data_IF_511019975547
#
_entry.id   IF_511019975547
#
_cell.length_a   1.000
_cell.length_b   1.000
_cell.length_c   1.000
_cell.angle_alpha   90.00
_cell.angle_beta   90.00
_cell.angle_gamma   90.00
#
_symmetry.space_group_name_H-M   'P 1'
#
loop_
_entity.id
_entity.type
_entity.pdbx_description
1 polymer ?
#
# COMPACT_ATOMS: atom_id res chain seq x y z
N UNK A 1 -8.77 79.87 37.39
CA UNK A 1 -9.90 78.15 37.65
C UNK A 1 -9.85 77.80 36.64
N UNK A 2 -8.74 76.72 36.07
CA UNK A 2 -7.93 76.05 35.21
C UNK A 2 -8.20 74.32 35.54
N UNK A 3 -9.01 74.35 35.84
CA UNK A 3 -9.07 72.54 36.33
C UNK A 3 -8.72 71.62 35.59
N UNK A 4 -7.62 70.82 35.46
CA UNK A 4 -7.29 69.39 35.30
C UNK A 4 -7.29 68.74 33.54
N UNK A 5 -6.09 68.59 33.21
CA UNK A 5 -5.66 67.97 31.98
C UNK A 5 -4.22 67.66 31.72
N UNK A 6 -4.42 66.23 32.81
CA UNK A 6 -3.36 65.81 32.94
C UNK A 6 -3.61 64.23 33.13
N UNK A 7 -3.99 63.78 32.38
CA UNK A 7 -4.18 61.77 32.04
C UNK A 7 -4.34 61.31 30.82
N UNK A 8 -3.46 61.89 30.04
CA UNK A 8 -4.12 61.05 28.61
C UNK A 8 -2.56 60.27 28.53
N UNK A 9 -1.56 60.12 29.21
CA UNK A 9 -0.42 59.67 29.15
C UNK A 9 -0.60 57.79 29.18
N UNK A 10 -1.33 57.20 30.24
CA UNK A 10 -1.03 56.35 30.78
C UNK A 10 -2.09 55.02 29.93
N UNK A 11 -3.11 56.02 29.22
CA UNK A 11 -4.07 55.33 28.41
C UNK A 11 -3.36 54.65 26.58
N UNK A 12 -1.95 55.57 26.18
CA UNK A 12 -1.44 55.41 25.41
C UNK A 12 -0.46 53.96 25.47
N UNK A 13 0.14 53.71 26.58
CA UNK A 13 0.54 52.32 27.17
C UNK A 13 -0.23 51.29 26.99
N UNK A 14 -1.51 51.41 27.76
CA UNK A 14 -1.88 49.89 27.78
C UNK A 14 -2.67 49.91 26.44
N UNK A 15 -3.03 50.61 25.67
CA UNK A 15 -3.51 50.10 24.52
C UNK A 15 -2.48 49.46 23.90
N UNK A 16 -1.02 50.22 23.51
CA UNK A 16 -0.12 49.32 23.16
C UNK A 16 -0.30 47.73 23.55
N UNK A 17 0.52 47.89 25.17
CA UNK A 17 0.37 46.19 25.53
C UNK A 17 -0.76 45.32 25.01
N UNK A 18 -1.83 45.95 24.97
CA UNK A 18 -3.29 45.35 24.63
C UNK A 18 -2.59 44.43 23.35
N UNK A 19 -2.54 45.90 22.64
CA UNK A 19 -1.95 45.54 21.03
C UNK A 19 -1.19 44.35 20.87
N UNK A 20 -0.20 44.76 21.50
CA UNK A 20 0.80 43.29 21.71
C UNK A 20 0.55 41.98 22.26
N UNK A 21 -0.35 42.06 23.02
CA UNK A 21 -1.07 40.22 23.48
C UNK A 21 -1.65 39.74 22.52
N UNK A 22 -2.67 40.92 21.61
CA UNK A 22 -3.47 40.31 20.72
C UNK A 22 -2.41 39.95 19.40
N UNK A 23 -1.31 40.77 19.01
CA UNK A 23 -0.58 40.32 18.18
C UNK A 23 0.21 39.14 18.31
N UNK A 24 0.52 39.01 19.58
CA UNK A 24 1.16 37.40 20.32
C UNK A 24 0.34 36.38 19.85
N UNK A 25 -0.73 36.85 20.99
CA UNK A 25 -1.90 35.50 20.61
C UNK A 25 -2.44 35.13 19.21
N UNK A 26 -2.87 36.38 18.49
CA UNK A 26 -2.66 35.78 17.13
C UNK A 26 -1.42 34.82 16.15
N UNK A 27 -0.47 35.60 16.40
CA UNK A 27 0.96 34.51 15.97
C UNK A 27 1.06 33.22 17.22
N UNK A 28 0.49 32.96 17.95
CA UNK A 28 0.47 31.59 18.43
C UNK A 28 -0.22 30.81 17.88
N UNK A 29 -1.80 31.30 17.20
CA UNK A 29 -2.76 31.00 16.54
C UNK A 29 -2.47 30.09 15.38
N UNK A 30 -1.97 31.41 14.33
CA UNK A 30 -1.17 31.00 13.51
C UNK A 30 -0.03 29.74 13.11
N UNK A 31 0.46 29.90 14.33
CA UNK A 31 1.81 28.59 14.22
C UNK A 31 1.08 27.42 14.75
N UNK A 32 0.17 27.10 15.34
CA UNK A 32 -0.15 26.16 15.54
C UNK A 32 -1.62 25.59 14.50
N UNK A 33 -2.17 26.52 13.77
CA UNK A 33 -2.60 26.01 12.65
C UNK A 33 -1.63 25.67 11.27
N UNK A 34 -1.05 26.16 11.15
CA UNK A 34 0.30 25.77 9.93
C UNK A 34 0.92 24.53 10.67
N UNK A 35 1.46 24.19 11.92
CA UNK A 35 1.75 23.06 12.25
C UNK A 35 0.75 21.76 12.17
N UNK A 36 -0.33 22.23 12.62
CA UNK A 36 -1.75 21.09 12.32
C UNK A 36 -1.82 20.86 10.99
N UNK A 37 -1.85 22.02 10.04
CA UNK A 37 -2.12 21.85 8.13
C UNK A 37 -1.14 20.64 8.23
N UNK A 38 0.27 21.29 8.02
CA UNK A 38 1.50 20.31 7.97
C UNK A 38 1.49 18.29 8.33
N UNK A 39 0.85 18.43 9.19
CA UNK A 39 0.85 17.66 9.98
C UNK A 39 -0.14 16.56 9.30
N UNK A 40 -1.57 17.06 9.31
CA UNK A 40 -2.55 16.71 8.24
C UNK A 40 -2.19 15.88 6.98
N UNK A 41 -1.11 17.21 6.10
CA UNK A 41 -1.27 16.65 5.40
C UNK A 41 -0.07 15.42 4.69
N UNK A 42 0.94 15.84 5.97
CA UNK A 42 1.54 14.06 6.02
C UNK A 42 0.99 12.77 6.34
N UNK A 43 0.29 13.37 7.41
CA UNK A 43 -0.83 11.56 7.44
C UNK A 43 -1.53 11.72 6.32
N UNK A 44 -2.26 12.26 5.90
CA UNK A 44 -2.72 11.80 4.53
C UNK A 44 -2.08 11.39 3.10
N UNK A 45 -0.83 12.07 3.16
CA UNK A 45 0.26 11.84 2.06
C UNK A 45 0.72 10.29 1.95
N UNK A 46 1.49 9.57 3.66
CA UNK A 46 1.46 8.43 3.94
C UNK A 46 0.28 7.23 4.04
N UNK A 47 -1.26 7.97 4.33
CA UNK A 47 -2.08 6.74 4.12
C UNK A 47 -2.33 6.82 2.51
N UNK A 48 -2.59 7.66 1.84
CA UNK A 48 -2.61 7.35 0.44
C UNK A 48 -1.66 6.69 -0.06
N UNK A 49 -0.02 6.50 0.06
CA UNK A 49 1.04 5.48 -0.04
C UNK A 49 0.91 4.41 0.43
N UNK A 50 0.13 4.04 1.94
CA UNK A 50 -0.24 3.05 2.44
C UNK A 50 -1.59 2.68 1.24
N UNK A 51 -2.60 2.46 1.19
CA UNK A 51 -3.32 2.37 0.55
C UNK A 51 -3.19 2.09 -1.01
N UNK A 52 -2.13 2.92 -1.69
CA UNK A 52 -1.37 2.54 -3.25
C UNK A 52 -0.95 1.25 -2.61
N UNK A 53 -0.14 0.93 -1.72
CA UNK A 53 0.85 0.03 -1.50
C UNK A 53 -0.30 -1.43 -1.77
N UNK A 54 -1.16 -1.30 -1.14
CA UNK A 54 -2.20 -2.33 -1.11
C UNK A 54 -2.78 -2.50 -1.93
N UNK A 55 -3.40 -1.81 -2.83
CA UNK A 55 -3.56 -1.65 -3.85
C UNK A 55 -2.98 -2.41 -5.15
N UNK A 56 -1.60 -2.30 -5.13
CA UNK A 56 -0.49 -2.75 -6.08
C UNK A 56 -0.02 -4.22 -5.87
N UNK A 57 -0.46 -4.26 -4.52
CA UNK A 57 -0.20 -5.86 -3.90
C UNK A 57 -1.60 -6.81 -4.32
N UNK A 58 -2.71 -6.11 -4.18
CA UNK A 58 -4.07 -6.68 -4.44
C UNK A 58 -4.04 -7.13 -6.23
N UNK A 59 -3.76 -6.25 -7.13
CA UNK A 59 -3.43 -6.28 -8.01
C UNK A 59 -2.40 -7.73 -8.75
N UNK A 60 -1.50 -7.91 -8.00
CA UNK A 60 -0.55 -9.09 -8.45
C UNK A 60 -0.89 -10.46 -7.60
N UNK A 61 -1.85 -10.42 -6.91
CA UNK A 61 -2.95 -11.51 -6.49
C UNK A 61 -4.13 -11.82 -7.88
N UNK A 62 -4.73 -10.79 -8.23
CA UNK A 62 -5.35 -10.96 -9.43
C UNK A 62 -4.80 -11.07 -10.96
N UNK A 63 -3.86 -11.03 -10.99
CA UNK A 63 -2.77 -11.13 -12.19
C UNK A 63 -2.37 -12.31 -12.16
N UNK A 64 -2.12 -13.10 -10.60
CA UNK A 64 -1.79 -14.56 -10.47
C UNK A 64 -3.12 -15.42 -10.72
N UNK A 65 -4.36 -14.47 -10.51
CA UNK A 65 -5.61 -15.54 -10.87
C UNK A 65 -5.92 -15.56 -12.30
N UNK A 66 -5.50 -14.62 -12.97
CA UNK A 66 -5.50 -14.41 -14.49
C UNK A 66 -4.75 -15.76 -15.34
N UNK A 67 -3.51 -15.53 -14.76
CA UNK A 67 -2.64 -16.21 -15.26
C UNK A 67 -3.04 -18.15 -14.81
N UNK A 68 -3.50 -18.65 -13.58
CA UNK A 68 -3.77 -19.70 -13.62
C UNK A 68 -5.06 -20.35 -14.09
N UNK A 69 -5.97 -19.23 -14.60
CA UNK A 69 -7.39 -19.48 -15.56
C UNK A 69 -7.02 -19.77 -16.66
N UNK A 70 -5.72 -19.73 -17.08
CA UNK A 70 -5.12 -19.82 -18.34
C UNK A 70 -4.50 -21.53 -18.76
N UNK A 71 -4.00 -21.43 -17.99
CA UNK A 71 -3.33 -22.77 -17.53
C UNK A 71 -4.16 -24.01 -17.77
N UNK A 72 -3.56 -25.01 -19.26
CA UNK A 72 -4.38 -26.46 -19.00
C UNK A 72 -4.09 -27.13 -18.07
N UNK A 73 -4.74 -27.02 -17.38
CA UNK A 73 -4.57 -28.10 -15.76
C UNK A 73 -5.41 -29.74 -16.32
N UNK A 74 -5.45 -30.04 -17.68
CA UNK A 74 -5.41 -31.47 -18.17
C UNK A 74 -4.35 -32.31 -17.79
N UNK A 75 -4.28 -32.99 -16.95
CA UNK A 75 -3.42 -34.33 -16.68
C UNK A 75 -2.29 -33.36 -15.62
N UNK A 76 -2.18 -33.00 -15.19
CA UNK A 76 -1.73 -31.91 -14.24
C UNK A 76 -1.16 -32.76 -13.22
N UNK A 77 -0.11 -33.12 -12.60
CA UNK A 77 -0.04 -33.99 -11.58
C UNK A 77 0.20 -33.83 -10.22
N UNK A 78 -0.62 -32.87 -9.19
CA UNK A 78 -1.02 -32.29 -7.95
C UNK A 78 0.12 -32.81 -7.03
N UNK A 79 1.47 -33.49 -7.34
CA UNK A 79 2.68 -33.87 -6.08
C UNK A 79 3.22 -31.96 -6.38
N UNK A 80 4.52 -32.02 -5.48
CA UNK A 80 5.44 -30.72 -5.18
C UNK A 80 6.11 -30.62 -6.20
N UNK A 81 6.63 -32.08 -6.70
CA UNK A 81 8.06 -32.81 -7.64
C UNK A 81 7.21 -31.61 -9.12
N UNK A 82 6.27 -31.81 -9.09
CA UNK A 82 5.11 -31.46 -10.14
C UNK A 82 4.83 -29.94 -10.55
N UNK A 83 5.00 -29.19 -9.50
CA UNK A 83 5.07 -27.83 -9.38
C UNK A 83 6.01 -27.22 -9.92
N UNK A 84 7.23 -27.52 -10.16
CA UNK A 84 8.45 -26.91 -10.91
C UNK A 84 8.10 -26.85 -12.42
N UNK A 85 7.43 -28.06 -12.92
CA UNK A 85 6.91 -27.82 -14.52
C UNK A 85 5.89 -27.26 -14.68
N UNK A 86 5.18 -26.94 -14.04
CA UNK A 86 3.70 -25.95 -14.49
C UNK A 86 4.84 -24.73 -15.42
N UNK A 87 3.86 -24.87 -16.81
CA UNK A 87 4.74 -23.77 -17.42
C UNK A 87 4.16 -22.70 -17.49
N UNK A 88 4.18 -21.83 -16.34
CA UNK A 88 3.71 -20.08 -16.26
C UNK A 88 4.06 -18.83 -17.32
N UNK A 89 5.57 -19.24 -17.61
CA UNK A 89 6.16 -18.06 -18.56
C UNK A 89 5.71 -17.68 -19.58
N UNK A 90 4.68 -18.67 -20.04
CA UNK A 90 4.17 -18.32 -21.75
C UNK A 90 2.67 -18.04 -21.87
N UNK A 91 2.03 -18.04 -20.19
CA UNK A 91 1.01 -17.79 -20.04
C UNK A 91 0.68 -16.30 -20.21
N UNK A 92 1.60 -15.11 -20.06
CA UNK A 92 0.69 -14.05 -20.34
C UNK A 92 1.80 -13.33 -21.51
N UNK A 93 1.50 -13.23 -22.64
CA UNK A 93 2.27 -13.23 -23.93
C UNK A 93 2.09 -11.38 -23.61
N UNK A 94 1.21 -10.62 -22.85
CA UNK A 94 0.77 -9.03 -23.10
C UNK A 94 2.11 -8.24 -22.27
N UNK A 95 2.63 -8.92 -21.78
CA UNK A 95 3.55 -7.91 -20.74
C UNK A 95 4.95 -8.09 -21.32
N UNK A 96 5.89 -7.11 -21.51
CA UNK A 96 7.28 -7.59 -22.29
C UNK A 96 8.37 -7.62 -21.25
N UNK A 97 7.95 -7.69 -19.22
CA UNK A 97 9.20 -7.45 -18.23
C UNK A 97 8.51 -8.12 -17.66
N UNK A 98 7.87 -9.38 -17.36
CA UNK A 98 7.04 -10.13 -16.51
C UNK A 98 7.41 -11.50 -16.72
N UNK A 99 8.09 -12.32 -16.73
CA UNK A 99 8.76 -13.56 -16.37
C UNK A 99 8.39 -14.07 -15.14
N UNK A 100 7.45 -15.25 -15.19
CA UNK A 100 7.51 -16.32 -13.99
C UNK A 100 9.18 -17.25 -14.42
N UNK A 101 9.51 -17.05 -12.74
CA UNK A 101 10.55 -18.11 -12.40
C UNK A 101 10.17 -19.11 -11.04
N UNK A 102 10.65 -19.93 -11.57
CA UNK A 102 10.60 -21.28 -10.29
C UNK A 102 11.53 -21.40 -9.25
N UNK A 103 11.52 -21.18 -8.46
CA UNK A 103 12.64 -20.84 -7.26
C UNK A 103 12.53 -21.64 -5.87
N UNK A 104 13.48 -22.49 -5.12
CA UNK A 104 13.16 -22.81 -3.79
C UNK A 104 11.35 -23.13 -3.55
N UNK A 105 11.27 -24.03 -4.60
CA UNK A 105 9.85 -24.49 -4.25
C UNK A 105 8.71 -23.60 -4.64
N UNK A 106 9.04 -22.44 -4.96
CA UNK A 106 8.00 -21.37 -5.22
C UNK A 106 7.92 -20.80 -6.57
N UNK A 107 6.80 -20.33 -7.66
CA UNK A 107 7.01 -19.52 -8.45
C UNK A 107 6.74 -17.92 -7.83
N UNK A 108 7.97 -17.35 -8.51
CA UNK A 108 7.97 -15.73 -8.19
C UNK A 108 7.86 -14.55 -9.24
N UNK A 109 7.05 -13.83 -9.14
CA UNK A 109 7.35 -12.87 -10.75
C UNK A 109 7.23 -11.97 -10.01
N UNK A 110 7.88 -10.87 -10.14
CA UNK A 110 8.43 -9.18 -10.03
C UNK A 110 7.78 -8.45 -11.14
N UNK A 111 6.45 -7.87 -11.08
CA UNK A 111 6.40 -6.41 -11.63
C UNK A 111 6.97 -5.21 -10.99
N UNK A 112 7.57 -4.06 -12.03
CA UNK A 112 8.19 -3.34 -12.24
C UNK A 112 7.56 -1.74 -12.64
N UNK A 113 6.74 -0.95 -12.46
CA UNK A 113 6.40 -0.12 -13.35
C UNK A 113 6.99 1.03 -13.20
N UNK A 114 6.63 1.85 -13.99
CA UNK A 114 7.87 2.88 -14.33
C UNK A 114 7.64 4.16 -13.17
N UNK A 115 6.85 4.09 -12.51
CA UNK A 115 6.52 4.97 -11.44
C UNK A 115 6.79 4.77 -9.93
N UNK A 116 8.23 4.23 -9.77
CA UNK A 116 8.48 3.10 -8.45
C UNK A 116 7.74 2.51 -7.89
N UNK A 117 6.26 1.72 -8.23
CA UNK A 117 5.29 0.96 -7.74
C UNK A 117 5.92 -0.68 -8.39
N UNK A 118 6.05 -1.17 -7.37
CA UNK A 118 6.44 -3.11 -8.34
C UNK A 118 5.37 -3.63 -7.28
N UNK A 119 4.75 -4.98 -7.15
CA UNK A 119 4.95 -5.86 -7.11
C UNK A 119 5.77 -7.27 -7.32
N UNK A 120 5.63 -7.63 -5.95
CA UNK A 120 6.55 -9.11 -6.21
C UNK A 120 5.51 -10.45 -5.74
N UNK A 121 5.29 -11.20 -6.92
CA UNK A 121 4.39 -12.21 -6.43
C UNK A 121 4.88 -13.54 -5.97
N UNK A 122 4.60 -14.29 -4.78
CA UNK A 122 4.90 -15.57 -4.57
C UNK A 122 4.46 -16.60 -4.27
N UNK A 123 3.89 -17.50 -5.61
CA UNK A 123 3.35 -18.85 -5.35
C UNK A 123 3.60 -19.97 -4.62
N UNK A 124 3.22 -20.37 -4.00
CA UNK A 124 3.02 -21.96 -3.55
C UNK A 124 2.27 -22.68 -3.30
N UNK A 125 2.30 -24.24 -3.63
CA UNK A 125 1.65 -25.33 -3.85
C UNK A 125 1.31 -26.15 -2.31
N UNK A 126 0.04 -25.99 -1.65
CA UNK A 126 -0.66 -26.49 -0.62
C UNK A 126 -1.34 -27.55 -0.94
N UNK A 127 -0.37 -28.95 -0.92
CA UNK A 127 -0.95 -30.18 -0.69
C UNK A 127 -1.87 -31.04 0.05
N UNK A 128 -2.62 -30.86 0.51
CA UNK A 128 -3.44 -31.42 1.24
C UNK A 128 -4.62 -32.23 0.70
N UNK A 129 -3.62 -33.54 0.68
CA UNK A 129 -4.88 -34.28 0.18
C UNK A 129 -5.67 -34.59 -1.34
N UNK A 130 -6.95 -34.48 -1.06
CA UNK A 130 -7.76 -34.21 -2.86
C UNK A 130 -7.76 -32.86 -2.93
N UNK A 131 -7.64 -31.93 -2.14
CA UNK A 131 -8.23 -30.46 -2.01
C UNK A 131 -6.76 -29.21 -2.37
N UNK A 132 -6.83 -29.27 -4.25
CA UNK A 132 -5.54 -28.43 -4.34
C UNK A 132 -5.33 -27.00 -4.72
N UNK A 133 -4.70 -26.72 -3.84
CA UNK A 133 -4.92 -24.99 -3.10
C UNK A 133 -3.04 -24.41 -3.84
N UNK A 134 -3.36 -23.04 -3.86
CA UNK A 134 -2.23 -21.81 -4.10
C UNK A 134 -2.46 -21.10 -2.91
N UNK A 135 -1.23 -20.97 -2.61
CA UNK A 135 -1.36 -19.79 -1.54
C UNK A 135 -0.60 -18.75 -2.01
N UNK A 136 -0.74 -17.31 -2.56
CA UNK A 136 -0.62 -16.70 -3.27
C UNK A 136 0.02 -15.52 -2.24
N UNK A 137 1.29 -15.12 -2.35
CA UNK A 137 1.48 -14.18 -1.21
C UNK A 137 1.95 -12.96 -2.33
N UNK A 138 1.37 -12.10 -2.09
CA UNK A 138 1.70 -10.66 -3.38
C UNK A 138 2.34 -9.66 -2.36
N UNK A 139 3.37 -8.86 -2.08
CA UNK A 139 4.28 -7.50 -1.94
C UNK A 139 3.85 -6.86 -2.94
N UNK A 140 3.39 -5.43 -2.55
CA UNK A 140 3.16 -4.30 -3.63
C UNK A 140 4.09 -3.12 -2.58
N UNK A 141 5.07 -2.58 -3.27
CA UNK A 141 5.99 -1.67 -2.74
C UNK A 141 5.23 -0.38 -3.96
N UNK A 142 4.76 0.59 -3.00
CA UNK A 142 5.15 2.03 -3.53
C UNK A 142 6.23 3.25 -2.82
N UNK A 143 6.97 3.19 -3.54
CA UNK A 143 8.28 3.95 -2.65
C UNK A 143 8.96 3.44 -1.38
N UNK A 144 8.61 4.01 -0.64
CA UNK A 144 8.74 3.15 1.01
C UNK A 144 8.19 2.34 1.62
N UNK A 145 6.69 2.40 1.35
CA UNK A 145 5.61 1.70 2.00
C UNK A 145 5.32 0.13 1.11
N UNK A 146 5.60 -0.80 2.00
CA UNK A 146 5.47 -2.20 1.23
C UNK A 146 4.35 -2.86 1.99
N UNK A 147 3.34 -3.62 1.15
CA UNK A 147 1.96 -3.69 1.83
C UNK A 147 2.33 -5.83 0.99
N UNK A 148 1.64 -6.77 1.83
CA UNK A 148 1.69 -8.18 1.70
C UNK A 148 0.51 -8.32 1.87
N UNK A 149 -0.12 -8.83 0.46
CA UNK A 149 -1.62 -9.94 0.51
C UNK A 149 -1.05 -11.41 0.61
N UNK A 150 -1.72 -12.09 1.17
CA UNK A 150 -1.91 -13.64 1.27
C UNK A 150 -3.15 -14.12 1.01
N UNK A 151 -2.90 -14.69 -0.37
CA UNK A 151 -4.37 -15.38 -1.07
C UNK A 151 -4.09 -16.24 -1.11
N UNK A 152 -5.45 -17.28 -0.52
CA UNK A 152 -5.42 -18.80 -1.32
C UNK A 152 -6.24 -18.74 -2.16
N UNK A 153 -6.17 -19.39 -3.28
CA UNK A 153 -6.31 -19.79 -4.54
C UNK A 153 -6.79 -21.32 -4.91
N UNK A 154 -8.04 -21.95 -4.62
CA UNK A 154 -8.21 -23.03 -5.08
C UNK A 154 -9.71 -23.70 -6.46
N UNK A 155 -10.30 -24.83 -6.18
CA UNK A 155 -11.46 -24.96 -7.11
C UNK A 155 -10.63 -24.96 -8.33
N UNK A 156 -9.25 -25.90 -8.99
CA UNK A 156 -9.11 -25.53 -10.55
C UNK A 156 -9.79 -27.04 -10.72
N UNK A 157 -9.78 -26.09 -12.11
CA UNK A 157 -9.21 -25.38 -13.46
C UNK A 157 -10.01 -24.37 -13.37
N UNK A 158 -10.94 -24.09 -12.54
CA UNK A 158 -11.41 -22.39 -12.61
C UNK A 158 -11.35 -21.62 -10.87
N UNK A 159 -10.15 -21.08 -11.20
CA UNK A 159 -8.96 -20.84 -9.84
C UNK A 159 -10.17 -20.02 -9.20
N UNK A 160 -10.54 -20.20 -8.15
CA UNK A 160 -10.98 -18.58 -7.42
C UNK A 160 -10.52 -18.62 -5.85
N UNK A 161 -10.51 -16.89 -5.65
CA UNK A 161 -10.33 -16.84 -4.15
C UNK A 161 -11.06 -17.28 -2.72
N UNK A 162 -10.46 -17.96 -2.23
CA UNK A 162 -10.98 -18.97 -0.92
C UNK A 162 -10.72 -18.34 0.09
N UNK A 163 -9.28 -17.77 0.27
CA UNK A 163 -9.59 -16.77 1.63
C UNK A 163 -8.47 -15.30 1.00
N UNK A 164 -8.29 -14.51 1.55
CA UNK A 164 -7.73 -12.95 0.92
C UNK A 164 -7.40 -12.50 2.99
N UNK A 165 -6.43 -12.11 3.18
CA UNK A 165 -6.06 -11.29 3.95
C UNK A 165 -4.69 -10.35 3.94
N UNK A 166 -4.60 -9.04 4.44
CA UNK A 166 -3.73 -8.45 4.99
C UNK A 166 -2.89 -9.17 5.63
N UNK A 167 -1.50 -9.76 5.93
CA UNK A 167 -0.88 -9.80 6.09
C UNK A 167 0.26 -8.61 6.96
N UNK A 168 0.20 -8.85 8.31
CA UNK A 168 0.69 -7.59 8.76
C UNK A 168 2.19 -8.28 8.82
N UNK A 169 3.45 -7.24 8.89
CA UNK A 169 4.71 -7.51 8.96
C UNK A 169 5.08 -7.09 10.55
#
# INVERSE_FOLDING_TARGET
MNIYKKNKSHRKGFVLVLALMLITLMSVLAITSFELVISTTRITNNHKKYLQALYVADAGVEHTLCVLSKVNWAGFDWQESSFSNLNLSNVDSSSNDTDWFYSSGSWQMTNSGDLGNSYTVTMTMIVNGSDHKFRVESTGTVSSFTKTIVAEIGNIPDPKILLWMEKEM
#
